data_IF_752994143002
#
_entry.id   IF_752994143002
#
_cell.length_a   1.000
_cell.length_b   1.000
_cell.length_c   1.000
_cell.angle_alpha   90.00
_cell.angle_beta   90.00
_cell.angle_gamma   90.00
#
_symmetry.space_group_name_H-M   'P 1'
#
loop_
_entity.id
_entity.type
_entity.pdbx_description
1 polymer ?
#
# COMPACT_ATOMS: atom_id res chain seq x y z
N UNK A 1 -15.46 78.27 -23.37
CA UNK A 1 -16.11 78.00 -23.06
C UNK A 1 -17.81 76.97 -23.46
N UNK A 2 -17.82 75.99 -23.58
CA UNK A 2 -18.94 74.64 -24.18
C UNK A 2 -19.76 75.39 -23.84
N UNK A 3 -20.87 75.52 -24.58
CA UNK A 3 -22.64 76.09 -24.56
C UNK A 3 -23.80 74.85 -24.95
N UNK A 4 -24.78 74.83 -23.95
CA UNK A 4 -26.05 73.55 -24.07
C UNK A 4 -26.59 74.23 -25.20
N UNK A 5 -26.96 73.72 -26.38
CA UNK A 5 -27.59 73.88 -27.31
C UNK A 5 -28.78 72.49 -28.46
N UNK A 6 -28.90 71.77 -27.85
CA UNK A 6 -29.66 70.93 -28.38
C UNK A 6 -30.67 69.98 -27.46
N UNK A 7 -31.51 70.27 -26.89
CA UNK A 7 -32.93 69.92 -26.26
C UNK A 7 -33.85 71.21 -26.78
N UNK A 8 -35.42 70.79 -26.79
CA UNK A 8 -36.25 69.50 -26.27
C UNK A 8 -36.97 68.62 -27.40
N UNK A 9 -37.55 67.51 -26.95
CA UNK A 9 -39.29 66.86 -26.55
C UNK A 9 -40.28 68.12 -27.89
N UNK A 10 -41.01 66.66 -27.82
CA UNK A 10 -42.62 66.66 -28.24
C UNK A 10 -42.50 65.82 -29.29
N UNK A 11 -43.63 64.88 -29.80
CA UNK A 11 -45.00 64.63 -28.97
C UNK A 11 -45.68 63.32 -29.28
N UNK A 12 -46.27 62.59 -28.80
CA UNK A 12 -47.37 61.61 -29.06
C UNK A 12 -47.24 60.52 -30.21
N UNK A 13 -47.24 59.33 -29.90
CA UNK A 13 -48.71 58.69 -30.16
C UNK A 13 -49.28 57.69 -31.10
N UNK A 14 -49.59 57.02 -31.40
CA UNK A 14 -50.89 55.75 -31.01
C UNK A 14 -50.62 54.46 -32.10
N UNK A 15 -50.58 53.18 -31.42
CA UNK A 15 -51.36 52.17 -31.62
C UNK A 15 -51.22 50.81 -32.97
N UNK A 16 -50.97 49.79 -31.84
CA UNK A 16 -51.73 48.84 -32.28
C UNK A 16 -50.75 47.34 -32.33
N UNK A 17 -50.90 46.11 -31.92
CA UNK A 17 -52.32 45.44 -31.27
C UNK A 17 -51.62 44.27 -30.48
N UNK A 18 -52.74 44.41 -29.51
CA UNK A 18 -52.35 42.93 -28.58
C UNK A 18 -52.23 41.09 -29.30
N UNK A 19 -51.50 40.24 -29.19
CA UNK A 19 -51.44 38.96 -29.24
C UNK A 19 -50.89 37.76 -28.16
N UNK A 20 -51.87 37.09 -27.50
CA UNK A 20 -51.73 35.94 -26.99
C UNK A 20 -50.67 34.86 -27.68
N UNK A 21 -50.11 34.01 -26.52
CA UNK A 21 -49.17 32.66 -26.92
C UNK A 21 -48.80 31.83 -26.21
N UNK A 22 -49.14 31.30 -24.85
CA UNK A 22 -48.60 30.32 -24.32
C UNK A 22 -48.66 29.74 -25.04
N UNK A 23 -47.34 28.77 -25.91
CA UNK A 23 -47.82 27.26 -26.06
C UNK A 23 -46.34 26.85 -26.82
N UNK A 24 -45.49 26.42 -26.69
CA UNK A 24 -44.33 25.30 -27.30
C UNK A 24 -42.60 25.79 -27.20
N UNK A 25 -42.51 25.55 -26.09
CA UNK A 25 -41.19 24.95 -25.56
C UNK A 25 -41.14 23.61 -24.95
N UNK A 26 -41.49 22.97 -25.24
CA UNK A 26 -40.88 21.76 -24.89
C UNK A 26 -41.14 20.30 -25.95
N UNK A 27 -40.76 20.64 -27.09
CA UNK A 27 -40.58 19.80 -28.39
C UNK A 27 -38.64 20.15 -29.10
N UNK A 28 -38.41 20.65 -28.26
CA UNK A 28 -36.56 21.17 -28.79
C UNK A 28 -35.99 20.33 -27.44
N UNK A 29 -36.49 19.97 -26.73
CA UNK A 29 -35.26 19.14 -25.79
C UNK A 29 -35.30 17.33 -26.35
N UNK A 30 -36.43 17.00 -27.03
CA UNK A 30 -36.33 15.59 -27.00
C UNK A 30 -35.44 15.30 -28.71
N UNK A 31 -35.55 16.14 -29.22
CA UNK A 31 -34.26 15.79 -30.69
C UNK A 31 -33.60 15.96 -30.78
N UNK A 32 -32.18 16.10 -29.19
CA UNK A 32 -30.64 16.06 -28.97
C UNK A 32 -30.70 14.77 -28.40
N UNK A 33 -31.74 14.64 -27.89
CA UNK A 33 -31.23 13.04 -26.73
C UNK A 33 -31.62 11.93 -28.01
N UNK A 34 -31.93 11.73 -28.78
CA UNK A 34 -32.30 10.49 -29.37
C UNK A 34 -31.30 10.34 -30.67
N UNK A 35 -30.30 11.71 -30.71
CA UNK A 35 -28.73 11.16 -31.45
C UNK A 35 -27.86 10.69 -30.69
N UNK A 36 -27.76 11.29 -29.57
CA UNK A 36 -26.57 10.65 -28.45
C UNK A 36 -27.05 9.23 -28.09
N UNK A 37 -27.98 8.75 -28.44
CA UNK A 37 -28.25 7.05 -27.93
C UNK A 37 -28.04 6.24 -28.82
N UNK A 38 -28.15 6.73 -30.34
CA UNK A 38 -27.69 6.06 -31.52
C UNK A 38 -26.12 6.06 -31.96
N UNK A 39 -25.60 7.00 -31.47
CA UNK A 39 -23.93 6.76 -31.66
C UNK A 39 -23.07 5.55 -30.53
N UNK A 40 -24.31 5.58 -29.60
CA UNK A 40 -23.48 4.98 -28.39
C UNK A 40 -24.11 3.42 -28.36
N UNK A 41 -24.60 3.00 -29.16
CA UNK A 41 -25.27 1.99 -29.67
C UNK A 41 -24.18 0.59 -30.95
N UNK A 42 -23.74 2.14 -31.90
CA UNK A 42 -22.78 1.32 -32.85
C UNK A 42 -21.56 1.22 -32.40
N UNK A 43 -20.78 2.15 -31.68
CA UNK A 43 -19.86 1.65 -30.91
C UNK A 43 -19.26 0.68 -29.89
N UNK A 44 -21.00 0.18 -29.31
CA UNK A 44 -20.15 -1.40 -28.65
C UNK A 44 -20.39 -2.27 -29.35
N UNK A 45 -21.32 -2.04 -30.39
CA UNK A 45 -21.46 -3.49 -31.26
C UNK A 45 -20.18 -3.49 -32.15
N UNK A 46 -19.19 -2.60 -32.75
CA UNK A 46 -17.90 -2.67 -33.12
C UNK A 46 -16.81 -2.97 -32.22
N UNK A 47 -16.64 -2.82 -30.81
CA UNK A 47 -15.99 -3.29 -29.72
C UNK A 47 -16.29 -4.64 -29.51
N UNK A 48 -17.66 -5.41 -29.48
CA UNK A 48 -17.55 -6.67 -29.37
C UNK A 48 -17.53 -7.69 -30.86
N UNK A 49 -17.47 -6.84 -31.98
CA UNK A 49 -17.43 -7.95 -33.23
C UNK A 49 -15.56 -7.56 -33.42
N UNK A 50 -14.91 -6.61 -32.67
CA UNK A 50 -13.56 -6.86 -32.96
C UNK A 50 -12.87 -7.38 -31.84
N UNK A 51 -13.76 -8.12 -30.82
CA UNK A 51 -13.33 -8.91 -29.63
C UNK A 51 -13.28 -10.15 -29.72
N UNK A 52 -14.30 -10.45 -30.99
CA UNK A 52 -14.55 -12.23 -31.37
C UNK A 52 -13.45 -12.23 -32.27
N UNK A 53 -12.95 -11.31 -32.87
CA UNK A 53 -11.66 -12.27 -33.60
C UNK A 53 -10.16 -12.40 -33.61
N UNK A 54 -9.99 -12.15 -32.25
CA UNK A 54 -8.94 -12.43 -31.56
C UNK A 54 -8.60 -13.61 -30.43
N UNK A 55 -9.96 -14.87 -30.80
CA UNK A 55 -10.18 -16.03 -29.59
C UNK A 55 -9.76 -16.80 -31.09
N UNK A 56 -8.28 -16.95 -31.32
CA UNK A 56 -8.22 -18.58 -32.28
C UNK A 56 -7.40 -19.10 -31.31
N UNK A 57 -7.88 -20.67 -31.06
CA UNK A 57 -7.58 -21.42 -30.24
C UNK A 57 -5.71 -21.58 -30.10
N UNK A 58 -4.87 -21.37 -29.33
CA UNK A 58 -3.56 -22.46 -29.23
C UNK A 58 -3.89 -23.83 -28.86
N UNK A 59 -3.36 -24.76 -29.62
CA UNK A 59 -3.87 -26.06 -29.23
C UNK A 59 -2.47 -26.64 -28.11
N UNK A 60 -3.45 -27.46 -26.89
CA UNK A 60 -2.92 -28.23 -25.75
C UNK A 60 -1.34 -28.90 -25.86
N UNK A 61 -0.59 -29.08 -25.69
CA UNK A 61 0.79 -29.81 -26.34
C UNK A 61 0.20 -31.41 -25.48
N UNK A 62 -0.04 -32.21 -26.10
CA UNK A 62 0.17 -33.66 -25.45
C UNK A 62 0.98 -34.19 -24.80
N UNK A 63 0.79 -35.01 -24.28
CA UNK A 63 1.72 -35.63 -23.32
C UNK A 63 2.62 -37.08 -24.12
N UNK A 64 3.65 -37.15 -24.39
CA UNK A 64 4.21 -38.43 -24.60
C UNK A 64 5.21 -38.58 -23.57
N UNK A 65 5.15 -40.30 -23.01
CA UNK A 65 5.91 -40.95 -22.55
C UNK A 65 6.68 -41.74 -23.09
N UNK A 66 8.27 -41.77 -23.09
CA UNK A 66 8.83 -42.15 -23.61
C UNK A 66 10.54 -42.01 -22.79
N UNK A 67 11.37 -43.28 -22.57
CA UNK A 67 12.55 -43.27 -22.33
C UNK A 67 13.33 -43.30 -21.36
N UNK A 68 13.74 -44.25 -20.15
CA UNK A 68 14.76 -44.79 -19.50
C UNK A 68 15.65 -44.47 -20.28
N UNK A 69 17.11 -43.99 -19.89
CA UNK A 69 18.61 -44.50 -19.86
C UNK A 69 18.88 -44.88 -18.62
N UNK A 70 19.91 -46.29 -18.86
CA UNK A 70 20.74 -46.85 -17.46
C UNK A 70 21.82 -45.98 -17.72
N UNK A 71 22.74 -46.09 -16.55
CA UNK A 71 24.10 -45.95 -15.97
C UNK A 71 25.19 -45.84 -17.45
N UNK A 72 25.99 -44.28 -16.81
CA UNK A 72 27.36 -44.73 -17.16
C UNK A 72 28.51 -44.32 -15.80
N UNK A 73 28.89 -45.12 -15.19
CA UNK A 73 29.91 -44.57 -14.41
C UNK A 73 31.06 -44.05 -14.78
N UNK A 74 31.60 -43.51 -13.73
CA UNK A 74 33.04 -43.12 -13.38
C UNK A 74 33.49 -42.78 -11.89
N UNK A 75 34.29 -43.77 -11.28
CA UNK A 75 34.59 -43.72 -10.47
C UNK A 75 36.15 -42.55 -10.25
N UNK A 76 36.64 -41.68 -8.67
CA UNK A 76 37.02 -42.49 -7.78
C UNK A 76 38.12 -41.20 -7.06
N UNK A 77 38.08 -41.27 -6.03
CA UNK A 77 37.70 -41.77 -4.69
C UNK A 77 37.04 -40.58 -3.34
N UNK A 78 36.72 -41.11 -1.95
CA UNK A 78 36.84 -40.28 -1.06
C UNK A 78 38.41 -40.11 -0.03
N UNK A 79 38.14 -39.58 0.71
CA UNK A 79 39.04 -39.74 1.67
C UNK A 79 38.34 -39.33 2.82
N UNK A 80 38.37 -40.84 3.89
CA UNK A 80 39.00 -40.72 5.13
C UNK A 80 38.20 -39.63 6.52
N UNK A 81 37.60 -40.43 7.74
CA UNK A 81 37.38 -40.21 8.79
C UNK A 81 38.40 -39.80 9.63
N UNK A 82 38.80 -38.84 10.32
CA UNK A 82 39.09 -38.58 11.24
C UNK A 82 38.62 -37.99 12.79
N UNK A 83 37.99 -38.92 13.35
CA UNK A 83 37.49 -38.86 14.77
C UNK A 83 38.92 -38.10 15.42
N UNK A 84 38.23 -36.94 15.97
CA UNK A 84 39.16 -35.98 16.79
C UNK A 84 38.57 -35.71 18.03
N UNK A 85 38.83 -36.16 19.62
CA UNK A 85 38.54 -36.28 20.49
C UNK A 85 39.38 -34.51 21.42
N UNK A 86 38.29 -34.17 21.48
CA UNK A 86 38.66 -32.83 22.38
C UNK A 86 37.94 -33.62 23.68
N UNK A 87 39.28 -33.54 25.16
CA UNK A 87 39.19 -33.48 26.42
C UNK A 87 39.80 -31.80 27.00
N UNK A 88 39.64 -31.33 27.97
CA UNK A 88 38.95 -30.00 28.52
C UNK A 88 40.01 -29.52 29.17
N UNK A 89 39.98 -28.17 28.21
CA UNK A 89 41.43 -27.06 29.43
C UNK A 89 40.19 -25.85 30.03
N UNK A 90 40.85 -25.94 31.26
CA UNK A 90 40.11 -24.45 32.29
C UNK A 90 40.28 -23.14 31.93
N UNK A 91 39.61 -22.65 32.40
CA UNK A 91 39.40 -21.30 33.71
C UNK A 91 40.99 -20.03 33.00
N UNK A 92 40.77 -19.06 32.47
CA UNK A 92 41.00 -17.93 33.51
C UNK A 92 40.13 -16.70 32.86
N UNK A 93 39.06 -16.03 33.76
CA UNK A 93 38.85 -14.64 34.05
C UNK A 93 39.41 -13.97 33.52
N UNK A 94 38.02 -12.26 33.11
CA UNK A 94 38.53 -11.63 33.60
C UNK A 94 37.71 -10.38 32.23
N UNK A 95 36.68 -9.44 31.64
CA UNK A 95 36.80 -8.47 32.16
C UNK A 95 35.44 -8.04 32.43
N UNK A 96 34.51 -7.35 33.41
CA UNK A 96 33.23 -6.90 33.34
C UNK A 96 32.83 -5.48 32.73
N UNK A 97 31.30 -5.83 31.91
CA UNK A 97 31.20 -4.28 31.67
C UNK A 97 29.40 -4.80 31.99
N UNK A 98 28.93 -4.34 33.04
CA UNK A 98 28.02 -2.90 32.95
C UNK A 98 26.50 -3.87 32.54
N UNK A 99 25.56 -4.84 33.61
CA UNK A 99 24.62 -4.98 33.53
C UNK A 99 23.89 -3.31 33.98
N UNK A 100 22.90 -2.66 33.60
CA UNK A 100 22.79 -1.49 34.03
C UNK A 100 21.42 -2.09 35.29
N UNK A 101 20.44 -1.32 35.83
CA UNK A 101 19.74 -1.49 36.92
C UNK A 101 18.78 -2.45 36.69
N UNK A 102 17.97 -3.40 36.76
CA UNK A 102 16.88 -4.07 36.36
C UNK A 102 15.76 -3.52 37.34
N UNK A 103 15.14 -3.18 36.72
CA UNK A 103 13.82 -2.56 36.92
C UNK A 103 13.07 -3.50 38.09
N UNK A 104 12.94 -2.86 39.27
CA UNK A 104 11.73 -3.25 40.01
C UNK A 104 10.64 -3.62 40.10
N UNK A 105 10.47 -5.09 39.97
CA UNK A 105 9.15 -5.96 40.11
C UNK A 105 8.04 -4.82 40.64
N UNK A 106 7.02 -4.02 40.31
CA UNK A 106 6.35 -2.99 41.44
C UNK A 106 5.09 -4.07 41.41
N UNK A 107 5.38 -4.79 42.22
CA UNK A 107 4.05 -5.51 43.57
C UNK A 107 3.37 -4.46 44.34
N UNK A 108 2.22 -4.83 43.48
CA UNK A 108 0.74 -3.90 43.91
C UNK A 108 0.52 -4.87 45.87
N UNK A 109 0.31 -4.75 46.75
CA UNK A 109 0.18 -5.12 47.82
C UNK A 109 -1.41 -5.96 47.62
N UNK A 110 -2.16 -6.57 46.74
CA UNK A 110 -3.03 -6.89 46.49
C UNK A 110 -2.77 -7.93 45.72
N UNK A 111 -1.58 -8.93 44.96
CA UNK A 111 -1.43 -10.02 44.44
C UNK A 111 -1.95 -9.89 43.23
N UNK A 112 -2.15 -9.29 42.53
CA UNK A 112 -2.66 -8.58 40.95
C UNK A 112 -1.39 -8.89 40.24
N UNK A 113 -1.02 -9.30 39.72
CA UNK A 113 0.40 -9.19 38.76
C UNK A 113 -0.69 -8.57 37.31
N UNK A 114 -0.40 -7.23 37.20
CA UNK A 114 -0.58 -6.32 36.16
C UNK A 114 0.35 -6.82 35.07
N UNK A 115 0.20 -7.22 33.62
CA UNK A 115 0.89 -7.40 32.79
C UNK A 115 1.56 -6.20 32.36
N UNK A 116 3.12 -5.82 32.98
CA UNK A 116 3.45 -5.44 32.36
C UNK A 116 3.62 -4.91 30.97
N UNK A 117 3.24 -4.33 29.98
CA UNK A 117 3.27 -4.10 28.84
C UNK A 117 5.00 -3.89 28.43
N UNK A 118 5.78 -4.82 27.80
CA UNK A 118 6.82 -4.11 27.38
C UNK A 118 6.95 -2.95 26.96
N UNK A 119 7.84 -1.80 27.53
CA UNK A 119 7.92 -1.20 26.57
C UNK A 119 8.32 -1.44 25.58
N UNK A 120 8.14 -0.49 24.16
CA UNK A 120 8.56 -0.85 22.88
C UNK A 120 9.92 -0.41 22.75
N UNK A 121 10.73 -1.16 22.09
CA UNK A 121 12.02 -1.23 22.26
C UNK A 121 12.27 -0.95 20.34
N UNK A 122 13.06 0.40 20.03
CA UNK A 122 12.70 1.36 18.76
C UNK A 122 14.44 1.10 19.04
N UNK A 123 14.26 -0.55 18.19
CA UNK A 123 15.49 -0.90 17.39
C UNK A 123 15.30 -1.10 16.06
N UNK A 124 16.40 -0.67 14.77
CA UNK A 124 16.10 -0.85 13.49
C UNK A 124 16.79 -2.28 13.20
N UNK A 125 16.81 -2.53 12.29
CA UNK A 125 17.53 -3.73 11.31
C UNK A 125 18.42 -2.58 11.02
N UNK A 126 19.85 -3.42 10.79
CA UNK A 126 21.00 -3.05 9.97
C UNK A 126 20.93 -3.34 8.24
N UNK A 127 21.11 -2.63 8.11
CA UNK A 127 20.97 -2.09 6.25
C UNK A 127 21.70 -4.00 5.76
N UNK A 128 22.87 -4.25 6.18
CA UNK A 128 23.46 -5.38 5.39
C UNK A 128 22.40 -6.20 5.99
N UNK A 129 21.35 -6.35 6.70
CA UNK A 129 20.51 -8.02 7.19
C UNK A 129 19.07 -7.38 6.42
N UNK A 130 19.24 -6.42 5.94
CA UNK A 130 17.57 -6.06 5.92
C UNK A 130 16.83 -6.66 4.97
N UNK A 131 17.81 -7.69 4.08
CA UNK A 131 17.09 -8.95 3.32
C UNK A 131 16.49 -10.39 4.00
N UNK A 132 16.96 -10.47 5.05
CA UNK A 132 16.79 -11.73 5.94
C UNK A 132 15.64 -11.01 6.61
N UNK A 133 14.56 -11.77 6.99
CA UNK A 133 13.75 -11.85 8.56
C UNK A 133 14.53 -11.87 9.59
N UNK A 134 14.13 -10.98 10.64
CA UNK A 134 14.63 -11.00 11.92
C UNK A 134 13.59 -12.05 12.65
N UNK A 135 14.54 -13.19 13.34
CA UNK A 135 13.87 -14.38 13.55
C UNK A 135 12.72 -14.20 14.99
N UNK A 136 12.94 -13.09 15.79
CA UNK A 136 12.11 -12.59 17.03
C UNK A 136 11.09 -11.96 16.62
N UNK A 137 10.96 -11.26 15.23
CA UNK A 137 9.90 -10.97 14.72
C UNK A 137 8.82 -11.57 13.27
N UNK A 138 9.22 -13.09 13.43
CA UNK A 138 8.49 -13.76 12.72
C UNK A 138 8.10 -15.17 13.07
N UNK A 139 6.87 -15.89 12.74
CA UNK A 139 6.63 -17.34 13.65
C UNK A 139 6.11 -18.08 12.90
N UNK A 140 5.82 -19.36 12.62
CA UNK A 140 5.42 -20.37 12.04
C UNK A 140 3.84 -20.41 11.74
N UNK A 141 3.49 -19.44 10.64
CA UNK A 141 1.78 -19.97 10.85
C UNK A 141 1.67 -20.98 9.80
N UNK A 142 0.01 -21.53 9.96
CA UNK A 142 -0.39 -22.36 8.72
C UNK A 142 0.26 -22.46 7.40
N UNK A 143 0.78 -21.31 6.87
CA UNK A 143 0.85 -21.14 5.24
C UNK A 143 2.14 -20.27 4.77
N UNK A 144 2.99 -20.00 5.81
CA UNK A 144 4.56 -19.88 5.93
C UNK A 144 4.75 -19.24 7.30
N UNK A 145 5.80 -17.92 6.97
CA UNK A 145 5.84 -17.40 8.06
C UNK A 145 5.57 -15.84 8.26
N UNK A 146 4.39 -15.74 9.42
CA UNK A 146 3.82 -14.30 9.17
C UNK A 146 4.53 -13.32 10.93
N UNK A 147 3.89 -12.50 10.60
CA UNK A 147 5.41 -11.42 11.60
C UNK A 147 4.08 -11.26 12.93
N UNK A 148 5.46 -11.13 14.00
CA UNK A 148 5.03 -11.08 15.00
C UNK A 148 5.75 -9.77 16.23
N UNK A 149 4.93 -9.85 17.28
CA UNK A 149 5.85 -9.17 17.97
C UNK A 149 7.16 -9.73 18.83
N UNK A 150 8.60 -9.53 18.94
CA UNK A 150 9.65 -9.29 19.70
C UNK A 150 9.17 -9.73 21.17
N UNK A 151 10.37 -10.57 21.69
CA UNK A 151 9.86 -11.14 23.39
C UNK A 151 9.87 -9.67 24.25
N UNK A 152 10.67 -8.71 23.41
CA UNK A 152 10.71 -7.27 24.41
C UNK A 152 10.09 -6.48 23.96
N UNK A 153 8.67 -6.34 23.06
CA UNK A 153 8.22 -5.23 22.37
C UNK A 153 8.32 -5.10 21.38
N UNK A 154 9.44 -5.72 20.71
CA UNK A 154 9.83 -5.43 19.64
C UNK A 154 9.22 -5.51 18.29
N UNK A 155 8.40 -3.91 17.39
CA UNK A 155 7.40 -4.26 16.48
C UNK A 155 8.13 -4.41 14.87
N UNK A 156 7.67 -4.88 14.45
CA UNK A 156 7.64 -5.25 12.93
C UNK A 156 8.03 -4.01 12.35
N UNK A 157 7.44 -2.84 12.44
CA UNK A 157 6.94 -1.32 12.09
C UNK A 157 8.04 -0.49 12.48
N UNK A 158 8.62 -0.89 13.70
CA UNK A 158 9.92 -0.76 13.94
C UNK A 158 10.96 -0.88 13.96
N UNK A 159 11.43 -2.02 13.62
CA UNK A 159 12.64 -3.09 13.28
C UNK A 159 12.74 -3.22 11.71
N UNK A 160 11.81 -2.82 11.13
CA UNK A 160 12.09 -2.56 9.08
C UNK A 160 11.56 -0.81 8.75
N UNK A 161 11.61 -0.32 9.24
CA UNK A 161 11.35 0.78 9.20
C UNK A 161 12.22 1.80 8.86
N UNK A 162 11.93 2.61 7.58
CA UNK A 162 13.32 3.13 6.89
C UNK A 162 13.22 4.72 8.18
N UNK A 163 14.62 5.26 8.34
CA UNK A 163 14.46 6.20 8.57
C UNK A 163 14.52 7.63 7.80
N UNK A 164 13.70 8.64 8.07
CA UNK A 164 13.63 9.77 7.09
C UNK A 164 14.55 10.74 6.82
N UNK A 165 15.09 11.28 6.24
CA UNK A 165 15.99 11.78 5.20
C UNK A 165 16.55 12.87 6.39
N UNK A 166 15.72 13.45 6.52
CA UNK A 166 16.23 14.62 7.83
C UNK A 166 15.53 14.52 8.67
N UNK A 167 15.96 13.86 9.82
CA UNK A 167 15.56 13.62 11.42
C UNK A 167 15.73 14.70 11.52
N UNK A 168 14.52 15.27 12.22
CA UNK A 168 14.11 16.60 13.29
C UNK A 168 14.04 17.86 12.45
N UNK A 169 13.70 18.07 11.40
CA UNK A 169 13.89 19.15 10.55
C UNK A 169 12.45 19.05 10.47
N UNK A 170 11.86 20.01 11.71
CA UNK A 170 10.27 20.97 11.40
C UNK A 170 10.40 21.78 10.62
N UNK A 171 9.62 22.23 9.56
CA UNK A 171 9.07 22.64 8.70
C UNK A 171 9.69 22.35 7.33
N UNK A 172 10.06 21.34 7.20
CA UNK A 172 9.88 20.79 4.86
C UNK A 172 8.63 20.26 4.99
N UNK A 173 8.38 20.54 3.92
CA UNK A 173 6.90 19.59 3.31
C UNK A 173 7.15 18.27 2.64
N UNK A 174 6.11 17.28 3.74
CA UNK A 174 6.84 16.06 3.76
C UNK A 174 5.98 15.20 2.73
N UNK A 175 6.45 14.39 1.71
CA UNK A 175 5.38 13.52 0.71
C UNK A 175 6.03 12.48 0.70
N UNK A 176 4.96 11.25 1.34
CA UNK A 176 5.09 10.01 0.99
C UNK A 176 4.15 9.46 -0.27
N UNK A 177 5.24 8.53 -0.82
CA UNK A 177 4.77 7.90 -2.33
C UNK A 177 5.10 5.88 -1.87
N UNK A 178 3.51 5.39 -2.14
CA UNK A 178 3.46 4.63 -2.02
C UNK A 178 3.22 3.86 -3.23
N UNK A 179 4.07 2.82 -3.58
CA UNK A 179 3.95 2.07 -5.51
C UNK A 179 3.19 0.32 -4.63
N UNK A 180 2.26 0.77 -5.35
CA UNK A 180 1.80 -1.00 -5.34
C UNK A 180 2.02 -1.84 -6.63
N UNK A 181 1.74 -3.02 -6.28
CA UNK A 181 1.12 -4.26 -7.49
C UNK A 181 2.45 -4.98 -7.69
N UNK A 182 3.61 -4.39 -6.36
CA UNK A 182 4.80 -5.14 -6.97
C UNK A 182 5.00 -6.81 -6.45
N UNK A 183 5.54 -7.53 -7.51
CA UNK A 183 4.95 -9.45 -7.88
C UNK A 183 4.31 -9.03 -8.78
N UNK A 184 2.97 -8.70 -9.19
CA UNK A 184 2.20 -8.59 -10.60
C UNK A 184 2.70 -8.78 -11.50
N UNK A 185 3.81 -7.36 -11.80
CA UNK A 185 4.56 -7.91 -13.42
C UNK A 185 6.00 -7.87 -13.13
N UNK A 186 6.86 -8.43 -13.71
CA UNK A 186 7.95 -8.75 -13.43
C UNK A 186 9.18 -7.62 -13.91
N UNK A 187 8.82 -7.40 -14.41
CA UNK A 187 9.66 -6.20 -15.60
C UNK A 187 9.08 -4.94 -14.62
N UNK A 188 8.23 -4.76 -14.54
CA UNK A 188 7.62 -3.22 -13.72
C UNK A 188 7.73 -3.43 -12.12
N UNK A 189 8.01 -4.22 -11.41
CA UNK A 189 8.71 -4.77 -10.16
C UNK A 189 10.39 -4.62 -10.35
N UNK A 190 11.12 -5.03 -11.44
CA UNK A 190 11.86 -4.75 -11.45
C UNK A 190 12.24 -3.03 -11.99
N UNK A 191 11.88 -2.08 -12.40
CA UNK A 191 11.79 -0.79 -13.01
C UNK A 191 11.68 -0.51 -11.60
N UNK A 192 10.55 -0.58 -10.51
CA UNK A 192 9.89 0.32 -9.74
C UNK A 192 11.50 0.23 -8.60
N UNK A 193 12.01 -0.98 -7.98
CA UNK A 193 13.10 -0.98 -7.58
C UNK A 193 14.44 -0.62 -7.70
N UNK A 194 14.49 -0.60 -9.27
CA UNK A 194 15.79 0.20 -9.46
C UNK A 194 15.94 1.57 -9.94
N UNK A 195 14.41 2.62 -10.39
CA UNK A 195 14.48 3.59 -10.91
C UNK A 195 13.88 4.17 -9.66
N UNK A 196 13.17 3.79 -8.20
CA UNK A 196 12.45 4.53 -7.74
C UNK A 196 13.71 4.65 -6.41
N UNK A 197 14.30 5.54 -5.40
CA UNK A 197 14.67 6.04 -4.73
C UNK A 197 14.04 4.90 -2.92
N UNK A 198 14.94 4.89 -2.65
CA UNK A 198 14.80 4.12 -1.20
C UNK A 198 13.78 4.74 0.18
N UNK A 199 13.39 5.96 -0.13
CA UNK A 199 12.30 7.02 0.37
C UNK A 199 10.96 6.41 0.06
N UNK A 200 10.63 6.20 -0.97
CA UNK A 200 9.36 5.46 -1.69
C UNK A 200 9.32 4.09 -1.19
N UNK A 201 8.02 3.88 -0.63
CA UNK A 201 7.13 2.72 -0.34
C UNK A 201 6.63 1.74 -1.21
N UNK A 202 7.49 0.90 -1.04
CA UNK A 202 6.67 -0.52 -2.06
C UNK A 202 5.68 -1.37 -1.63
N UNK A 203 4.76 -1.94 -1.93
CA UNK A 203 3.81 -2.54 -1.47
C UNK A 203 3.31 -3.45 -2.29
N UNK A 204 3.12 -4.90 -1.90
CA UNK A 204 3.86 -6.14 -2.21
C UNK A 204 1.86 -7.11 -2.71
N UNK A 205 1.76 -7.45 -3.68
CA UNK A 205 0.96 -8.22 -3.81
C UNK A 205 0.96 -9.57 -3.80
N UNK A 206 -0.11 -9.91 -2.57
CA UNK A 206 0.15 -11.59 -2.18
C UNK A 206 0.33 -12.21 -3.15
N UNK A 207 -0.67 -12.47 -4.60
CA UNK A 207 -0.94 -13.04 -5.36
C UNK A 207 0.42 -12.74 -6.72
N UNK A 208 1.41 -12.02 -6.02
CA UNK A 208 2.17 -11.87 -7.34
C UNK A 208 3.62 -12.95 -7.31
N UNK A 209 3.78 -13.22 -8.23
CA UNK A 209 5.76 -13.76 -8.79
C UNK A 209 6.82 -13.56 -8.03
N UNK A 210 7.22 -14.67 -7.90
CA UNK A 210 8.80 -14.40 -6.70
C UNK A 210 8.83 -13.15 -6.31
N UNK A 211 7.34 -13.04 -4.98
CA UNK A 211 7.53 -12.31 -4.01
C UNK A 211 8.83 -12.45 -3.33
N UNK A 212 9.62 -13.18 -2.79
CA UNK A 212 10.61 -13.28 -2.37
C UNK A 212 11.92 -12.61 -2.47
N UNK A 213 12.16 -13.08 -4.28
CA UNK A 213 13.36 -12.25 -4.75
C UNK A 213 12.71 -10.68 -4.81
N UNK A 214 12.24 -10.20 -4.99
CA UNK A 214 11.56 -8.98 -5.25
C UNK A 214 11.58 -8.28 -3.67
N UNK A 215 11.27 -8.50 -2.57
CA UNK A 215 11.53 -8.76 -1.01
C UNK A 215 13.02 -7.89 -0.78
N UNK A 216 13.55 -9.43 -0.98
CA UNK A 216 15.07 -9.13 -0.88
C UNK A 216 15.60 -8.43 -1.83
N UNK A 217 15.64 -8.34 -3.12
CA UNK A 217 15.57 -6.48 -4.01
C UNK A 217 15.38 -5.29 -3.00
N UNK A 218 14.15 -5.27 -2.82
CA UNK A 218 13.55 -4.02 -2.26
C UNK A 218 13.93 -3.31 -1.21
N UNK A 219 14.58 -4.32 -0.20
CA UNK A 219 15.16 -4.09 0.84
C UNK A 219 16.71 -3.95 0.99
N UNK A 220 17.12 -4.53 0.43
CA UNK A 220 18.95 -4.44 0.02
C UNK A 220 18.89 -2.59 -0.82
N UNK A 221 17.83 -2.44 -1.87
CA UNK A 221 17.59 -1.16 -2.56
C UNK A 221 17.41 -0.01 -1.81
N UNK A 222 16.86 -0.50 0.20
CA UNK A 222 16.20 0.38 0.96
C UNK A 222 15.03 0.75 1.26
N UNK A 223 14.16 -0.21 0.52
CA UNK A 223 12.86 0.63 0.77
C UNK A 223 11.89 0.00 1.58
N UNK A 224 11.69 0.72 2.10
CA UNK A 224 10.39 0.78 2.89
C UNK A 224 9.03 -0.74 2.68
N UNK A 225 8.58 -1.62 2.66
CA UNK A 225 7.57 -2.70 2.31
C UNK A 225 6.00 -2.50 2.88
N UNK A 226 5.36 -2.55 2.41
CA UNK A 226 3.77 -2.51 2.84
C UNK A 226 2.87 -4.41 1.98
N UNK A 227 2.63 -5.05 2.85
CA UNK A 227 1.73 -6.08 2.21
C UNK A 227 0.26 -5.11 2.01
N UNK A 228 0.03 -5.79 0.68
CA UNK A 228 -1.51 -5.30 -0.21
C UNK A 228 -2.03 -6.62 0.40
N UNK A 229 -3.23 -6.44 0.77
CA UNK A 229 -4.32 -7.24 1.54
C UNK A 229 -5.58 -6.98 0.93
N UNK A 230 -6.15 -8.25 -0.10
CA UNK A 230 -6.77 -8.17 -0.82
C UNK A 230 -8.38 -8.34 -0.32
N UNK A 231 -9.33 -7.12 -0.41
CA UNK A 231 -11.02 -6.94 0.22
C UNK A 231 -11.54 -6.74 -0.69
N UNK A 232 -12.97 -7.27 0.12
CA UNK A 232 -13.99 -7.06 -1.08
C UNK A 232 -14.61 -5.66 -0.99
N UNK A 233 -14.73 -5.81 -3.02
CA UNK A 233 -15.29 -4.54 -3.24
C UNK A 233 -16.60 -4.55 -3.15
N UNK A 234 -17.27 -3.56 -3.72
CA UNK A 234 -18.79 -3.45 -4.25
C UNK A 234 -19.12 -4.03 -5.14
N UNK A 235 -18.71 -4.37 -6.18
CA UNK A 235 -18.86 -5.34 -7.34
C UNK A 235 -18.12 -6.89 -7.69
N UNK A 236 -17.88 -7.19 -5.73
CA UNK A 236 -17.75 -8.44 -6.14
C UNK A 236 -19.22 -9.53 -6.17
N UNK A 237 -19.12 -10.45 -6.86
CA UNK A 237 -17.53 -11.17 -7.30
C UNK A 237 -17.47 -10.79 -8.92
N UNK A 238 -17.89 -9.90 -9.38
CA UNK A 238 -17.64 -9.47 -10.72
C UNK A 238 -15.94 -9.16 -10.80
N UNK A 239 -15.86 -8.22 -9.83
CA UNK A 239 -14.38 -7.82 -9.70
C UNK A 239 -13.82 -8.32 -7.92
N UNK A 240 -13.01 -10.01 -8.90
CA UNK A 240 -12.51 -10.92 -7.65
C UNK A 240 -11.06 -10.70 -7.70
N UNK A 241 -10.38 -9.98 -6.44
CA UNK A 241 -8.71 -9.94 -6.14
C UNK A 241 -8.54 -11.28 -5.96
N UNK A 242 -9.06 -12.17 -5.80
CA UNK A 242 -8.37 -13.60 -5.54
C UNK A 242 -9.22 -14.41 -4.28
N UNK A 243 -8.99 -15.99 -4.46
CA UNK A 243 -9.54 -16.95 -4.03
C UNK A 243 -9.53 -16.31 -2.18
N UNK A 244 -8.34 -15.97 -1.14
CA UNK A 244 -7.81 -15.42 -0.01
C UNK A 244 -8.46 -13.56 0.11
N UNK A 245 -9.53 -13.71 -0.83
CA UNK A 245 -10.20 -11.90 -0.67
C UNK A 245 -10.86 -11.62 0.69
N UNK A 246 -10.18 -11.26 1.49
CA UNK A 246 -11.34 -11.17 2.89
C UNK A 246 -12.89 -10.48 2.17
N UNK A 247 -13.88 -11.11 3.15
CA UNK A 247 -15.47 -11.14 3.08
C UNK A 247 -16.23 -10.09 3.53
N UNK A 248 -16.89 -9.67 3.84
CA UNK A 248 -17.96 -8.84 4.41
C UNK A 248 -18.32 -9.77 5.38
N UNK A 249 -18.99 -10.75 4.81
CA UNK A 249 -20.14 -11.54 5.09
C UNK A 249 -19.89 -13.03 5.72
N UNK A 250 -18.22 -13.14 5.20
CA UNK A 250 -17.64 -14.40 6.14
C UNK A 250 -17.36 -14.09 7.61
N UNK A 251 -17.42 -14.89 8.31
CA UNK A 251 -16.54 -15.08 9.41
C UNK A 251 -15.88 -14.63 9.92
N UNK A 252 -14.88 -14.10 10.95
CA UNK A 252 -13.59 -13.49 11.46
C UNK A 252 -12.68 -14.51 11.12
N UNK A 253 -13.12 -16.05 11.51
CA UNK A 253 -12.06 -17.04 11.98
C UNK A 253 -11.21 -17.32 9.96
N UNK A 254 -12.42 -17.33 9.09
CA UNK A 254 -12.04 -17.57 8.20
C UNK A 254 -11.35 -16.28 7.46
N UNK A 255 -11.78 -14.98 7.23
CA UNK A 255 -10.90 -13.68 7.01
C UNK A 255 -9.52 -13.87 8.04
N UNK A 256 -9.40 -13.94 9.36
CA UNK A 256 -8.21 -14.26 9.83
C UNK A 256 -6.79 -15.53 8.94
N UNK A 257 -7.98 -16.29 8.49
CA UNK A 257 -7.07 -17.61 8.12
C UNK A 257 -6.47 -17.03 6.35
N UNK A 258 -7.19 -15.99 5.76
CA UNK A 258 -7.71 -15.51 4.32
C UNK A 258 -6.46 -14.72 4.38
N UNK A 259 -6.05 -13.86 5.92
CA UNK A 259 -5.77 -12.68 6.31
C UNK A 259 -3.74 -13.37 6.55
N UNK A 260 -3.72 -14.29 7.20
CA UNK A 260 -2.94 -15.15 6.99
C UNK A 260 -2.09 -15.83 6.59
N UNK A 261 -2.50 -16.29 5.42
CA UNK A 261 -2.02 -16.65 3.98
C UNK A 261 -1.48 -15.36 2.92
N UNK A 262 -2.41 -14.30 3.28
CA UNK A 262 -1.64 -12.91 2.94
C UNK A 262 0.05 -12.81 3.52
N UNK A 263 -0.51 -12.75 4.68
CA UNK A 263 1.07 -12.25 5.32
C UNK A 263 1.62 -13.07 5.66
N UNK A 264 1.62 -14.33 4.84
CA UNK A 264 3.24 -15.15 4.66
C UNK A 264 3.37 -15.44 3.39
N UNK A 265 3.23 -14.30 2.89
CA UNK A 265 3.84 -14.27 1.21
C UNK A 265 5.22 -13.51 1.08
N UNK A 266 4.98 -12.75 1.91
CA UNK A 266 6.55 -11.98 2.31
C UNK A 266 7.06 -11.87 3.59
N UNK A 267 8.13 -11.62 3.76
CA UNK A 267 7.97 -11.04 5.31
C UNK A 267 9.18 -9.57 5.34
N UNK A 268 9.64 -8.88 6.46
CA UNK A 268 10.39 -8.10 6.42
C UNK A 268 9.06 -6.17 5.97
N UNK A 269 7.84 -6.28 6.28
CA UNK A 269 7.26 -5.40 5.72
C UNK A 269 6.95 -4.45 7.19
N UNK A 270 6.94 -3.36 7.21
CA UNK A 270 5.97 -2.63 7.97
C UNK A 270 5.12 -2.67 8.53
N UNK A 271 4.45 -2.93 7.78
CA UNK A 271 2.80 -3.03 7.63
C UNK A 271 1.67 -3.20 6.15
N UNK A 272 0.63 -3.27 6.69
CA UNK A 272 -0.30 -3.53 5.04
C UNK A 272 -0.99 -2.40 5.03
N UNK A 273 -1.74 -2.58 3.66
CA UNK A 273 -2.38 -1.87 3.43
C UNK A 273 -3.62 -2.18 2.48
N UNK A 274 -4.96 -1.66 1.85
CA UNK A 274 -5.98 -2.45 1.59
C UNK A 274 -5.57 -2.39 0.02
N UNK A 275 -5.87 -3.72 -0.44
CA UNK A 275 -6.07 -3.69 -1.87
C UNK A 275 -7.69 -3.64 -2.31
N UNK A 276 -8.36 -2.71 -3.00
CA UNK A 276 -9.68 -2.34 -3.20
C UNK A 276 -10.33 -2.44 -1.68
N UNK A 277 -11.40 -3.18 -2.01
CA UNK A 277 -12.38 -3.22 -0.11
C UNK A 277 -13.33 -2.43 0.15
N UNK A 278 -13.51 -1.97 -0.90
CA UNK A 278 -15.22 -1.16 -0.92
C UNK A 278 -15.97 -1.19 0.65
N UNK A 279 -16.66 -2.64 0.05
CA UNK A 279 -17.48 -3.22 1.08
C UNK A 279 -16.81 -3.26 2.13
N UNK A 280 -15.65 -3.97 2.36
CA UNK A 280 -15.34 -4.84 3.49
C UNK A 280 -14.93 -3.60 4.18
N UNK A 281 -13.62 -2.57 3.80
CA UNK A 281 -13.78 -0.93 4.99
C UNK A 281 -14.71 -0.68 5.36
N UNK A 282 -15.83 -0.32 5.02
CA UNK A 282 -17.30 0.08 5.46
C UNK A 282 -18.31 -0.66 6.40
N UNK A 283 -17.65 -1.90 6.05
CA UNK A 283 -18.20 -2.90 7.32
C UNK A 283 -17.43 -3.50 8.50
N UNK A 284 -17.84 -2.76 9.77
CA UNK A 284 -17.23 -2.81 11.03
C UNK A 284 -17.36 -4.13 11.51
N UNK A 285 -18.24 -5.12 11.43
CA UNK A 285 -17.86 -6.22 12.09
C UNK A 285 -17.19 -7.09 11.71
N UNK A 286 -16.68 -6.83 10.46
CA UNK A 286 -15.81 -7.91 9.45
C UNK A 286 -14.15 -6.89 10.03
N UNK A 287 -14.03 -5.73 9.77
CA UNK A 287 -13.25 -5.11 9.65
C UNK A 287 -12.16 -4.62 10.97
N UNK A 288 -13.12 -4.94 12.10
CA UNK A 288 -12.20 -5.02 13.46
C UNK A 288 -11.49 -5.98 13.76
N UNK A 289 -12.28 -7.15 13.67
CA UNK A 289 -11.04 -8.47 14.06
C UNK A 289 -9.84 -7.86 13.53
N UNK A 290 -9.72 -7.64 11.98
CA UNK A 290 -9.05 -7.76 10.93
C UNK A 290 -7.62 -6.31 11.15
N UNK A 291 -8.03 -5.08 11.54
CA UNK A 291 -7.51 -4.21 12.24
C UNK A 291 -6.82 -4.38 13.79
N UNK A 292 -7.58 -5.37 14.37
CA UNK A 292 -7.15 -5.92 16.16
C UNK A 292 -5.75 -7.26 16.00
N UNK A 293 -6.40 -7.65 14.34
CA UNK A 293 -4.71 -8.60 14.06
C UNK A 293 -3.42 -7.65 13.75
N UNK A 294 -3.75 -6.41 12.91
CA UNK A 294 -2.33 -6.09 12.68
C UNK A 294 -2.02 -5.51 14.11
N UNK A 295 -2.92 -4.63 14.85
CA UNK A 295 -2.22 -4.35 16.05
C UNK A 295 -1.38 -4.73 16.78
N UNK A 296 -2.10 -6.15 17.14
CA UNK A 296 -1.18 -7.14 17.99
C UNK A 296 -0.12 -8.40 17.38
N UNK A 297 0.01 -7.66 16.28
CA UNK A 297 1.17 -7.82 15.83
C UNK A 297 2.29 -6.94 15.22
N UNK A 298 2.38 -5.80 15.73
CA UNK A 298 3.01 -4.57 15.70
C UNK A 298 2.97 -4.09 14.23
N UNK A 299 2.26 -4.19 13.50
CA UNK A 299 2.61 -3.53 12.29
C UNK A 299 1.37 -2.25 12.00
N UNK A 300 1.64 -1.36 11.44
CA UNK A 300 1.18 -0.23 10.81
C UNK A 300 -0.06 -0.59 9.84
N UNK A 301 -1.60 -0.07 9.20
CA UNK A 301 -1.99 0.03 8.36
C UNK A 301 -2.14 1.33 7.65
N UNK A 302 -2.25 1.04 6.32
CA UNK A 302 -2.36 1.91 5.42
C UNK A 302 -3.99 2.39 4.49
N UNK A 303 -4.59 3.01 4.73
CA UNK A 303 -6.04 3.31 3.76
C UNK A 303 -5.53 3.72 2.35
N UNK A 304 -5.56 3.06 1.79
CA UNK A 304 -5.21 3.70 -0.02
C UNK A 304 -6.28 4.64 -0.13
N UNK A 305 -7.25 5.60 0.72
CA UNK A 305 -8.13 6.34 0.08
C UNK A 305 -9.12 6.59 -0.83
N UNK A 306 -8.91 4.97 -1.44
CA UNK A 306 -10.65 5.00 -2.52
C UNK A 306 -11.24 5.26 -2.35
N UNK A 307 -11.89 4.47 -0.53
CA UNK A 307 -12.94 4.88 -0.54
C UNK A 307 -13.39 6.17 1.25
N UNK A 308 -14.30 6.99 0.10
CA UNK A 308 -14.21 7.73 0.55
C UNK A 308 -14.84 7.99 2.26
N UNK A 309 -16.26 6.82 2.44
CA UNK A 309 -16.59 6.69 4.03
C UNK A 309 -16.37 5.29 4.41
N UNK A 310 -14.68 4.95 4.35
CA UNK A 310 -14.05 4.31 4.88
C UNK A 310 -13.81 3.97 6.36
N UNK A 311 -14.32 3.37 7.21
CA UNK A 311 -13.93 3.13 8.37
C UNK A 311 -12.85 2.56 9.32
N UNK A 312 -11.89 2.25 8.69
CA UNK A 312 -10.54 2.29 8.82
C UNK A 312 -9.57 2.90 9.92
N UNK A 313 -9.80 4.36 9.82
CA UNK A 313 -9.30 5.64 11.18
C UNK A 313 -10.19 5.35 12.55
N UNK A 314 -11.43 5.22 12.40
CA UNK A 314 -12.21 5.16 14.00
C UNK A 314 -11.84 3.86 14.07
N UNK A 315 -11.59 2.53 13.50
CA UNK A 315 -11.36 1.48 14.08
C UNK A 315 -10.07 1.30 14.55
N UNK A 316 -8.92 1.76 13.73
CA UNK A 316 -7.58 2.00 13.98
C UNK A 316 -7.03 2.54 15.07
N UNK A 317 -7.94 3.77 15.31
CA UNK A 317 -7.79 4.64 16.90
C UNK A 317 -8.25 3.26 17.89
N UNK A 318 -9.47 3.18 17.93
CA UNK A 318 -9.96 2.05 18.95
C UNK A 318 -9.02 0.64 19.07
N UNK A 319 -8.21 0.48 18.44
CA UNK A 319 -7.81 -0.96 18.14
C UNK A 319 -5.83 -0.82 18.58
N UNK A 320 -5.97 0.53 18.58
CA UNK A 320 -4.68 1.57 18.93
C UNK A 320 -3.27 0.99 17.73
N UNK A 321 -4.12 0.85 16.79
CA UNK A 321 -2.90 0.69 15.56
C UNK A 321 -2.72 1.43 14.37
N UNK A 322 -0.98 1.65 14.22
CA UNK A 322 -0.85 3.12 13.31
C UNK A 322 -1.19 2.84 12.44
N UNK A 323 -1.72 4.30 12.07
CA UNK A 323 -2.26 4.21 10.96
C UNK A 323 -1.97 5.64 10.24
N UNK A 324 -1.91 5.10 8.79
CA UNK A 324 -2.35 6.79 8.09
C UNK A 324 -3.64 6.35 6.80
N UNK A 325 -3.73 7.60 6.18
CA UNK A 325 -4.67 7.08 4.93
C UNK A 325 -4.29 8.06 4.17
N UNK A 326 -3.82 7.42 2.73
CA UNK A 326 -3.38 8.35 1.19
C UNK A 326 -4.61 9.81 0.55
N UNK A 327 -4.17 10.28 0.65
CA UNK A 327 -4.89 11.70 0.14
C UNK A 327 -5.10 11.50 -1.53
N UNK A 328 -4.22 10.74 -1.95
CA UNK A 328 -4.36 11.03 -4.07
C UNK A 328 -3.76 9.71 -4.26
N UNK A 329 -4.70 9.61 -5.66
CA UNK A 329 -4.19 7.93 -6.31
C UNK A 329 -3.81 8.76 -7.37
N UNK A 330 -2.75 8.58 -7.43
CA UNK A 330 -1.96 9.49 -8.20
C UNK A 330 -1.87 9.47 -9.80
N UNK A 331 -2.21 7.69 -9.87
CA UNK A 331 -2.41 7.14 -11.63
C UNK A 331 -4.01 6.44 -11.60
N UNK A 332 -4.81 7.03 -11.07
CA UNK A 332 -6.48 6.41 -11.06
C UNK A 332 -7.06 6.74 -12.78
N UNK A 333 -5.96 7.71 -13.36
CA UNK A 333 -6.10 8.32 -14.61
C UNK A 333 -4.37 8.16 -15.30
N UNK A 334 -4.24 6.97 -16.20
CA UNK A 334 -3.06 6.04 -16.60
C UNK A 334 -2.42 7.48 -17.71
N UNK A 335 -2.20 8.54 -17.89
CA UNK A 335 -1.76 9.43 -18.64
C UNK A 335 -1.04 10.43 -17.77
N UNK A 336 0.23 10.67 -18.62
CA UNK A 336 1.13 11.47 -18.05
C UNK A 336 1.25 12.89 -17.75
N UNK A 337 0.00 13.74 -18.48
CA UNK A 337 -0.37 14.54 -17.95
C UNK A 337 -1.55 14.44 -16.83
N UNK A 338 -2.61 13.40 -16.35
CA UNK A 338 -3.02 13.47 -15.37
C UNK A 338 -2.12 13.25 -14.00
N UNK A 339 -0.85 12.36 -14.28
CA UNK A 339 -0.36 11.85 -13.45
C UNK A 339 0.11 13.17 -12.83
N UNK A 340 1.06 13.51 -13.52
CA UNK A 340 1.85 15.20 -13.60
C UNK A 340 1.06 16.05 -12.48
N UNK A 341 -0.41 16.10 -12.78
CA UNK A 341 -1.02 17.26 -12.21
C UNK A 341 -2.06 16.07 -10.64
N UNK A 342 -1.80 15.29 -10.47
CA UNK A 342 -1.84 15.00 -9.37
C UNK A 342 -0.54 14.68 -8.21
N UNK A 343 0.69 14.70 -9.02
CA UNK A 343 1.65 14.77 -8.72
C UNK A 343 1.95 16.20 -8.05
N UNK A 344 1.69 17.35 -8.95
CA UNK A 344 1.26 18.89 -8.34
C UNK A 344 0.55 19.07 -7.21
N UNK A 345 -0.71 18.42 -7.20
CA UNK A 345 -1.84 18.56 -6.19
C UNK A 345 -1.15 17.81 -5.19
N UNK A 346 -0.14 17.06 -5.38
CA UNK A 346 0.69 15.98 -3.89
C UNK A 346 1.18 17.21 -3.42
N UNK A 347 1.93 18.00 -3.76
CA UNK A 347 3.44 18.72 -3.42
C UNK A 347 2.25 19.49 -3.08
N UNK A 348 1.60 20.48 -3.36
CA UNK A 348 0.35 21.53 -3.11
C UNK A 348 0.05 21.50 -1.79
N UNK A 349 -0.90 20.38 -1.44
CA UNK A 349 -1.28 19.83 -0.32
C UNK A 349 0.14 19.11 0.70
N UNK A 350 0.97 18.88 0.39
CA UNK A 350 2.22 18.68 1.31
C UNK A 350 2.74 19.97 1.71
N UNK A 351 2.60 21.04 0.96
CA UNK A 351 3.34 22.62 1.26
C UNK A 351 2.26 23.35 2.46
N UNK A 352 1.21 22.62 2.15
CA UNK A 352 0.06 23.00 3.41
C UNK A 352 -0.73 22.95 4.08
N UNK A 353 -0.18 21.60 4.30
CA UNK A 353 -0.36 20.63 5.57
C UNK A 353 0.50 20.32 6.28
N UNK A 354 1.97 20.18 5.57
CA UNK A 354 3.34 19.68 6.26
C UNK A 354 3.21 18.45 5.88
N UNK A 355 2.49 17.79 5.24
CA UNK A 355 2.27 16.13 5.12
C UNK A 355 1.34 15.77 3.52
N UNK A 356 1.57 15.22 2.59
CA UNK A 356 0.78 14.22 2.27
C UNK A 356 1.02 13.14 1.34
N UNK A 357 0.39 12.12 1.27
CA UNK A 357 0.43 10.50 1.39
C UNK A 357 0.17 10.52 0.41
N UNK A 358 0.79 9.94 -1.49
CA UNK A 358 0.24 9.62 -2.72
C UNK A 358 0.11 8.05 -2.55
N UNK A 359 -0.54 7.54 -3.56
CA UNK A 359 -0.68 5.61 -4.12
C UNK A 359 -0.92 6.11 -5.43
N UNK A 360 0.73 4.75 -6.36
CA UNK A 360 0.03 4.89 -7.48
C UNK A 360 0.68 3.21 -7.46
N UNK A 361 0.30 2.71 -8.32
CA UNK A 361 0.59 1.12 -8.92
C UNK A 361 1.91 1.35 -9.59
N UNK A 362 2.95 -0.37 -9.75
CA UNK A 362 3.84 -0.30 -10.20
C UNK A 362 3.72 -0.33 -11.79
N UNK A 363 2.83 1.30 -12.81
CA UNK A 363 2.94 0.77 -14.12
C UNK A 363 4.35 1.67 -14.73
N UNK A 364 4.78 0.92 -15.53
CA UNK A 364 5.78 1.75 -16.28
C UNK A 364 6.04 3.64 -16.31
N UNK A 365 4.97 3.49 -16.86
CA UNK A 365 4.74 5.32 -16.88
C UNK A 365 4.72 5.87 -15.78
N UNK A 366 3.75 5.51 -14.41
CA UNK A 366 3.51 6.08 -13.31
C UNK A 366 5.31 5.96 -12.69
N UNK A 367 6.07 4.51 -12.83
CA UNK A 367 7.53 4.64 -12.18
C UNK A 367 8.11 5.33 -12.62
N UNK A 368 7.91 5.73 -14.32
CA UNK A 368 9.36 6.83 -14.84
C UNK A 368 8.80 8.29 -14.43
N UNK A 369 7.55 8.86 -14.04
CA UNK A 369 7.17 9.93 -13.32
C UNK A 369 7.47 10.07 -11.94
N UNK A 370 7.13 9.22 -11.19
CA UNK A 370 7.48 8.91 -9.89
C UNK A 370 8.90 9.10 -9.30
N UNK A 371 10.04 8.52 -10.26
CA UNK A 371 11.29 8.48 -10.55
C UNK A 371 11.78 10.17 -10.51
N UNK A 372 11.35 10.52 -11.49
CA UNK A 372 11.72 11.78 -12.07
C UNK A 372 11.33 12.87 -10.75
N UNK A 373 10.15 12.75 -10.17
CA UNK A 373 9.02 13.89 -9.25
C UNK A 373 10.15 13.44 -8.27
N UNK A 374 10.63 12.28 -8.09
CA UNK A 374 11.01 12.15 -6.62
C UNK A 374 12.83 12.98 -6.85
N UNK A 375 12.99 12.69 -7.65
CA UNK A 375 14.65 13.31 -8.47
C UNK A 375 14.85 14.75 -8.32
N UNK A 376 13.76 15.14 -7.98
CA UNK A 376 13.44 16.81 -8.01
C UNK A 376 13.11 17.67 -6.93
N UNK A 377 11.96 16.80 -6.37
CA UNK A 377 11.26 16.94 -4.76
C UNK A 377 12.30 17.91 -4.18
N UNK A 378 13.86 17.80 -3.82
CA UNK A 378 14.71 18.64 -2.95
C UNK A 378 14.41 20.27 -3.32
N UNK A 379 14.55 19.97 -4.69
CA UNK A 379 14.76 21.54 -4.97
C UNK A 379 13.32 22.20 -5.23
N UNK A 380 12.17 21.27 -4.94
CA UNK A 380 10.31 21.90 -4.62
C UNK A 380 10.13 21.88 -3.48
N UNK A 381 11.01 21.94 -2.28
CA UNK A 381 11.61 22.07 -0.96
C UNK A 381 10.42 21.15 -0.25
N UNK A 382 10.50 19.47 -0.79
CA UNK A 382 9.61 18.63 -0.52
C UNK A 382 10.77 17.58 0.08
N UNK A 383 10.53 16.87 1.33
CA UNK A 383 11.46 15.38 1.64
C UNK A 383 10.61 14.26 1.08
N UNK A 384 10.95 13.31 0.21
CA UNK A 384 10.04 12.31 0.23
C UNK A 384 10.76 11.56 1.21
N UNK A 385 9.71 10.81 2.00
CA UNK A 385 9.46 10.27 3.71
C UNK A 385 8.64 8.47 3.53
N UNK A 386 9.54 7.94 4.13
CA UNK A 386 9.15 6.13 4.25
C UNK A 386 7.55 6.29 5.03
N UNK A 387 6.65 5.55 4.53
CA UNK A 387 5.35 5.60 5.56
C UNK A 387 4.87 5.53 6.99
N UNK A 388 6.21 4.81 7.67
CA UNK A 388 6.21 4.82 8.65
C UNK A 388 6.91 5.98 9.06
N UNK A 389 7.46 6.82 9.16
CA UNK A 389 8.06 7.97 9.62
C UNK A 389 6.63 9.54 9.78
N UNK A 390 5.65 8.89 9.32
CA UNK A 390 4.47 9.58 9.43
C UNK A 390 2.88 9.11 9.65
N UNK A 391 3.31 7.90 10.02
CA UNK A 391 2.13 7.40 10.70
C UNK A 391 1.59 8.29 12.21
N UNK A 392 0.33 7.86 12.57
CA UNK A 392 -0.02 8.63 13.70
C UNK A 392 0.41 6.77 14.60
N UNK A 393 1.02 6.60 15.51
CA UNK A 393 1.49 6.00 16.40
C UNK A 393 1.20 6.46 17.94
N UNK A 394 0.06 5.62 18.99
CA UNK A 394 -0.98 5.70 19.74
C UNK A 394 0.44 4.93 20.52
N UNK A 395 1.28 4.16 20.28
CA UNK A 395 2.49 3.57 21.51
C UNK A 395 3.50 4.78 21.66
N UNK A 396 4.06 5.54 20.31
CA UNK A 396 4.21 6.73 20.82
C UNK A 396 4.38 7.88 21.23
N UNK A 397 3.44 8.18 21.41
CA UNK A 397 2.58 9.18 22.57
C UNK A 397 2.11 9.17 23.67
N UNK A 398 2.86 7.72 24.30
CA UNK A 398 2.79 7.00 26.04
C UNK A 398 3.80 7.73 26.63
N UNK A 399 5.61 8.32 25.37
CA UNK A 399 6.41 9.23 26.09
C UNK A 399 6.06 10.61 25.42
#
# INVERSE_FOLDING_TARGET
MQDDLTKPLGLQRKDKPQGNGLRNRSLAALGLAALVLSGMGLGVALFVSYNRVTATAVPEPQVTASGKPEASGADIPAPDAGEQKTDPVADNSGVTQDAGPGELEDVKPDGNITPVVPVPVFRRQEAGLAHMPDPALVEKGASGMIPRRGKNGERPMDVYSRPPATEGNFGVARVVLIVGGIGISQTSSQEAIRKLPGEVTLAFAPYGNSLFRWMQDARKAGHELLLQVPMEPFDYPRNNPGPNTLLADSDAEENLANLHWAMSRITNYVGVMNFLGGKFVTTPSALKPVLEEFSRRGLLFVDDGSVNNSMTGDIAGAALLPYARAQIQIDAIRTRKDIEAQLQKLSSEAKRTGLAIGVANAFSDSIELLAEYARNADKDGIEITPVSAVVEDPERRKK
#
